data_IF_500943606555
#
_entry.id   IF_500943606555
#
_cell.length_a   1.000
_cell.length_b   1.000
_cell.length_c   1.000
_cell.angle_alpha   90.00
_cell.angle_beta   90.00
_cell.angle_gamma   90.00
#
_symmetry.space_group_name_H-M   'P 1'
#
loop_
_entity.id
_entity.type
_entity.pdbx_description
1 polymer ?
#
# COMPACT_ATOMS: atom_id res chain seq x y z
N UNK A 1 4.40 21.08 14.93
CA UNK A 1 4.16 21.11 13.26
C UNK A 1 5.79 21.41 12.60
N UNK A 2 6.54 22.28 13.28
CA UNK A 2 7.91 23.27 13.05
C UNK A 2 8.82 21.80 12.63
N UNK A 3 9.15 20.96 13.64
CA UNK A 3 9.87 19.55 13.58
C UNK A 3 9.26 18.50 12.64
N UNK A 4 7.91 18.63 12.19
CA UNK A 4 7.76 17.56 10.94
C UNK A 4 8.35 18.16 9.36
N UNK A 5 7.88 19.17 9.29
CA UNK A 5 8.34 20.56 8.24
C UNK A 5 9.91 19.68 8.35
N UNK A 6 10.45 20.26 8.80
CA UNK A 6 11.71 20.05 8.60
C UNK A 6 12.50 19.00 8.41
N UNK A 7 11.64 17.29 8.56
CA UNK A 7 11.79 16.32 8.24
C UNK A 7 11.18 16.34 7.07
N UNK A 8 9.81 16.39 6.59
CA UNK A 8 9.56 15.75 5.54
C UNK A 8 9.17 17.08 5.04
N UNK A 9 9.10 18.27 4.50
CA UNK A 9 8.85 19.06 3.63
C UNK A 9 10.12 18.86 3.14
N UNK A 10 10.14 17.98 1.91
CA UNK A 10 11.43 17.93 0.57
C UNK A 10 10.91 17.57 -0.61
N UNK A 11 11.29 18.05 -1.41
CA UNK A 11 10.77 17.56 -3.23
C UNK A 11 10.47 16.00 -3.32
N UNK A 12 10.11 15.21 -3.62
CA UNK A 12 9.99 13.88 -4.23
C UNK A 12 10.38 13.90 -5.54
N UNK A 13 9.90 12.42 -6.21
CA UNK A 13 9.85 12.32 -7.95
C UNK A 13 8.77 13.20 -8.29
N UNK A 14 7.88 13.43 -7.82
CA UNK A 14 6.92 14.02 -8.58
C UNK A 14 5.78 15.07 -8.00
N UNK A 15 6.54 15.18 -7.12
CA UNK A 15 5.43 16.01 -6.11
C UNK A 15 6.86 17.19 -5.32
N UNK A 16 6.26 18.95 -5.51
CA UNK A 16 6.88 19.59 -4.47
C UNK A 16 7.11 19.63 -3.09
N UNK A 17 7.70 20.00 -2.14
CA UNK A 17 8.20 19.91 -1.12
C UNK A 17 7.08 20.02 -0.12
N UNK A 18 5.78 21.09 -0.61
CA UNK A 18 4.82 20.98 0.08
C UNK A 18 3.91 20.20 0.18
N UNK A 19 3.74 19.63 -1.03
CA UNK A 19 3.00 18.47 -1.60
C UNK A 19 3.20 16.86 -0.51
N UNK A 20 4.43 17.57 -0.79
CA UNK A 20 5.24 15.76 -0.39
C UNK A 20 4.79 15.84 1.73
N UNK A 21 5.34 17.26 2.05
CA UNK A 21 4.92 17.75 3.38
C UNK A 21 3.07 16.97 3.95
N UNK A 22 2.29 17.49 3.03
CA UNK A 22 1.01 17.34 3.58
C UNK A 22 0.74 15.62 3.23
N UNK A 23 1.13 14.93 2.11
CA UNK A 23 0.86 13.64 1.88
C UNK A 23 1.83 12.61 3.18
N UNK A 24 2.89 13.47 4.12
CA UNK A 24 3.10 12.63 4.58
C UNK A 24 2.63 12.64 5.91
N UNK A 25 2.40 14.33 7.02
CA UNK A 25 1.47 14.46 7.62
C UNK A 25 0.12 13.71 7.78
N UNK A 26 -0.82 13.70 6.54
CA UNK A 26 -1.83 12.77 6.05
C UNK A 26 -2.04 11.56 5.99
N UNK A 27 -0.74 10.75 5.50
CA UNK A 27 -0.38 9.21 5.35
C UNK A 27 -0.05 8.34 7.30
N UNK A 28 0.93 8.86 7.72
CA UNK A 28 1.52 8.65 8.52
C UNK A 28 1.72 9.02 9.79
N UNK A 29 2.36 10.77 8.95
CA UNK A 29 3.03 11.27 10.56
C UNK A 29 2.30 11.68 11.69
N UNK A 30 0.99 12.11 11.32
CA UNK A 30 -0.16 12.64 12.12
C UNK A 30 -0.77 11.40 13.23
N UNK A 31 -0.84 10.79 14.32
CA UNK A 31 -1.96 10.62 15.17
C UNK A 31 -3.43 9.82 14.17
N UNK A 32 -3.61 8.35 14.06
CA UNK A 32 -4.83 7.95 12.90
C UNK A 32 -5.66 8.52 13.50
N UNK A 33 -6.34 8.69 14.60
CA UNK A 33 -7.81 9.59 14.58
C UNK A 33 -7.36 10.93 14.58
N UNK A 34 -6.60 11.79 14.33
CA UNK A 34 -6.76 13.24 13.71
C UNK A 34 -6.10 13.04 12.75
N UNK A 35 -5.65 12.23 12.03
CA UNK A 35 -6.03 11.99 10.15
C UNK A 35 -6.79 11.39 9.77
N UNK A 36 -7.77 11.16 9.94
CA UNK A 36 -9.22 10.43 9.79
C UNK A 36 -10.47 11.86 10.02
N UNK A 37 -10.01 11.87 11.23
CA UNK A 37 -11.20 13.66 11.25
C UNK A 37 -10.70 14.77 10.36
N UNK A 38 -9.24 15.08 9.89
CA UNK A 38 -8.88 15.64 8.84
C UNK A 38 -9.59 15.52 8.00
N UNK A 39 -9.22 14.11 7.26
CA UNK A 39 -9.50 13.50 6.33
C UNK A 39 -11.22 13.50 5.90
N UNK A 40 -11.98 13.32 6.67
CA UNK A 40 -13.42 12.96 6.86
C UNK A 40 -14.12 14.85 6.67
N UNK A 41 -13.38 15.96 7.09
CA UNK A 41 -13.88 17.07 7.31
C UNK A 41 -13.30 17.55 6.01
N UNK A 42 -12.12 17.48 5.17
CA UNK A 42 -11.80 17.84 3.62
C UNK A 42 -12.41 17.09 2.84
N UNK A 43 -13.18 15.86 2.68
CA UNK A 43 -14.02 15.10 2.20
C UNK A 43 -15.51 15.75 1.70
N UNK A 44 -16.12 16.01 3.62
CA UNK A 44 -17.29 16.29 3.43
C UNK A 44 -17.49 18.05 2.80
N UNK A 45 -16.05 18.53 3.31
CA UNK A 45 -15.72 19.88 2.59
C UNK A 45 -16.35 20.48 0.87
N UNK A 46 -15.66 19.20 0.64
CA UNK A 46 -15.06 19.62 -0.83
C UNK A 46 -15.77 18.66 -1.42
N UNK A 47 -15.94 17.59 -1.71
CA UNK A 47 -16.18 16.32 -2.42
C UNK A 47 -17.80 16.20 -2.28
N UNK A 48 -18.30 16.38 -1.33
CA UNK A 48 -19.98 16.99 -0.94
C UNK A 48 -21.12 15.76 -0.79
N UNK A 49 -20.62 14.65 -1.44
CA UNK A 49 -21.39 13.00 -1.94
C UNK A 49 -21.37 12.30 -0.43
N UNK A 50 -22.43 11.31 -0.45
CA UNK A 50 -22.38 10.33 0.34
C UNK A 50 -20.71 10.12 0.50
N UNK A 51 -20.15 8.93 1.38
CA UNK A 51 -18.93 8.81 1.05
C UNK A 51 -19.25 7.56 0.44
N UNK A 52 -20.44 6.38 1.29
CA UNK A 52 -21.06 5.38 0.85
C UNK A 52 -20.44 5.23 -0.93
N UNK A 53 -21.93 5.85 -1.62
CA UNK A 53 -21.67 6.80 -3.09
C UNK A 53 -20.57 6.65 -3.69
N UNK A 54 -19.86 7.42 -3.11
CA UNK A 54 -18.35 7.76 -3.74
C UNK A 54 -17.61 6.78 -3.79
N UNK A 55 -17.69 5.78 -2.98
CA UNK A 55 -16.77 4.39 -2.69
C UNK A 55 -17.15 3.32 -3.75
N UNK A 56 -18.45 3.49 -4.05
CA UNK A 56 -19.33 2.34 -4.80
C UNK A 56 -18.77 2.74 -6.36
N UNK A 57 -18.69 4.11 -6.56
CA UNK A 57 -18.21 4.65 -8.21
C UNK A 57 -16.42 4.81 -7.87
N UNK A 58 -16.05 4.49 -6.87
CA UNK A 58 -14.32 4.75 -7.17
C UNK A 58 -13.77 3.12 -6.98
N UNK A 59 -14.17 2.65 -6.21
CA UNK A 59 -13.51 1.31 -6.14
C UNK A 59 -14.26 0.01 -6.64
N UNK A 60 -13.73 -0.99 -7.04
CA UNK A 60 -13.82 -2.37 -7.13
C UNK A 60 -15.01 -2.90 -6.26
N UNK A 61 -16.41 -3.58 -6.82
CA UNK A 61 -17.11 -4.62 -5.53
C UNK A 61 -16.10 -5.94 -5.57
N UNK A 62 -16.81 -6.71 -4.45
CA UNK A 62 -16.17 -7.64 -4.61
C UNK A 62 -16.58 -8.95 -5.64
N UNK A 63 -17.86 -8.33 -6.92
CA UNK A 63 -18.28 -8.99 -7.74
C UNK A 63 -17.09 -8.78 -9.03
N UNK A 64 -16.97 -7.06 -8.87
CA UNK A 64 -15.65 -7.17 -10.02
C UNK A 64 -14.78 -7.55 -9.76
N UNK A 65 -13.87 -8.10 -8.49
CA UNK A 65 -12.65 -8.56 -8.09
C UNK A 65 -13.16 -9.74 -8.66
N UNK A 66 -14.06 -10.74 -8.78
CA UNK A 66 -14.18 -12.01 -8.77
C UNK A 66 -14.13 -12.47 -10.04
N UNK A 67 -14.94 -11.25 -11.18
CA UNK A 67 -14.67 -11.29 -11.91
C UNK A 67 -13.38 -11.01 -12.95
N UNK A 68 -12.81 -10.18 -12.43
CA UNK A 68 -10.95 -10.49 -12.58
C UNK A 68 -10.37 -11.73 -12.39
N UNK A 69 -10.52 -12.38 -11.33
CA UNK A 69 -10.01 -14.21 -11.21
C UNK A 69 -10.73 -14.54 -12.75
N UNK A 70 -12.38 -14.57 -12.49
CA UNK A 70 -12.42 -15.56 -13.13
C UNK A 70 -12.11 -15.31 -14.81
N UNK A 71 -11.40 -14.28 -15.40
CA UNK A 71 -11.07 -13.83 -16.41
C UNK A 71 -9.11 -14.19 -16.56
N UNK A 72 -8.26 -14.99 -15.58
CA UNK A 72 -7.37 -15.18 -15.34
C UNK A 72 -6.37 -14.06 -14.66
N UNK A 73 -6.75 -12.89 -14.38
CA UNK A 73 -6.29 -11.84 -13.83
C UNK A 73 -5.63 -12.61 -12.23
N UNK A 74 -4.32 -11.82 -12.10
CA UNK A 74 -3.79 -11.93 -11.04
C UNK A 74 -4.09 -10.89 -9.70
N UNK A 75 -4.91 -11.59 -8.64
CA UNK A 75 -4.96 -10.41 -8.07
C UNK A 75 -4.15 -10.74 -6.65
N UNK A 76 -3.43 -9.84 -6.51
CA UNK A 76 -2.12 -9.87 -5.13
C UNK A 76 -2.22 -9.51 -3.65
N UNK A 77 -1.57 -9.44 -2.88
CA UNK A 77 -1.60 -8.57 -1.79
C UNK A 77 -1.06 -7.28 -1.78
N UNK A 78 -1.68 -6.28 -0.96
CA UNK A 78 -1.44 -5.12 -1.03
C UNK A 78 -1.07 -4.27 0.47
N UNK A 79 -1.23 -5.16 1.69
CA UNK A 79 -1.80 -4.76 2.62
C UNK A 79 -3.13 -4.53 2.93
N UNK A 80 -3.99 -4.17 4.22
CA UNK A 80 -5.66 -3.89 4.57
C UNK A 80 -5.91 -2.98 4.53
N UNK A 81 -5.34 -2.08 5.51
CA UNK A 81 -5.39 -0.97 5.69
C UNK A 81 -4.08 0.36 4.71
N UNK A 82 -3.33 -0.33 4.07
CA UNK A 82 -2.70 0.13 3.37
C UNK A 82 -1.91 1.27 4.05
N UNK A 83 -0.79 0.79 5.17
CA UNK A 83 -0.21 1.42 6.00
C UNK A 83 1.38 1.32 5.70
N UNK A 84 1.98 1.96 6.29
CA UNK A 84 3.40 1.56 5.95
C UNK A 84 4.02 0.95 6.87
N UNK A 85 4.05 -0.34 6.93
CA UNK A 85 4.75 -1.53 7.64
C UNK A 85 5.83 -1.25 8.82
N UNK A 86 6.58 -0.73 7.84
CA UNK A 86 7.82 -0.13 8.90
C UNK A 86 7.81 0.44 9.94
N UNK A 87 6.50 1.49 9.78
CA UNK A 87 5.62 1.76 11.16
C UNK A 87 5.41 1.23 12.17
N UNK A 88 4.87 0.13 11.78
CA UNK A 88 3.96 -0.76 12.40
C UNK A 88 4.90 -1.87 13.31
N UNK A 89 4.07 -2.35 14.44
CA UNK A 89 4.74 -2.89 15.71
C UNK A 89 4.77 -4.69 14.52
N UNK A 90 5.64 -5.60 14.79
CA UNK A 90 5.25 -7.31 14.82
C UNK A 90 3.99 -7.37 14.41
N UNK A 91 3.21 -7.26 15.61
CA UNK A 91 1.51 -7.91 15.53
C UNK A 91 0.89 -6.81 14.80
N UNK A 92 1.62 -5.37 14.91
CA UNK A 92 0.33 -4.93 13.68
C UNK A 92 0.59 -5.23 12.27
N UNK A 93 2.12 -5.66 12.07
CA UNK A 93 2.31 -6.04 10.65
C UNK A 93 1.58 -7.59 10.14
N UNK A 94 1.97 -7.90 10.91
CA UNK A 94 0.97 -9.57 10.81
C UNK A 94 -0.48 -9.55 10.73
N UNK A 95 -0.96 -8.78 11.46
CA UNK A 95 -2.70 -8.42 11.23
C UNK A 95 -2.71 -7.59 10.33
N UNK A 96 -2.13 -6.77 9.36
CA UNK A 96 -2.27 -6.07 8.18
C UNK A 96 -2.80 -7.25 7.37
N UNK A 97 -1.13 -8.32 7.17
CA UNK A 97 -1.10 -9.25 6.61
C UNK A 97 -2.14 -10.25 6.62
N UNK A 98 -2.22 -10.49 7.64
CA UNK A 98 -3.91 -11.48 7.78
C UNK A 98 -4.96 -11.51 7.15
N UNK A 99 -5.33 -9.92 7.34
CA UNK A 99 -6.61 -9.44 7.47
C UNK A 99 -6.81 -9.55 5.70
N UNK A 100 -5.40 -8.73 5.11
CA UNK A 100 -5.51 -8.93 3.85
C UNK A 100 -5.99 -10.38 2.89
N UNK A 101 -4.92 -11.29 3.72
CA UNK A 101 -4.93 -12.79 3.21
C UNK A 101 -6.22 -13.14 3.20
N UNK A 102 -7.05 -12.75 4.35
CA UNK A 102 -8.65 -13.42 4.74
C UNK A 102 -9.27 -12.63 3.56
N UNK A 103 -9.22 -11.60 3.60
CA UNK A 103 -10.03 -10.93 2.30
C UNK A 103 -9.57 -11.75 0.82
N UNK A 104 -8.54 -11.80 0.56
CA UNK A 104 -8.15 -12.70 -0.81
C UNK A 104 -8.98 -14.00 -1.08
N UNK A 105 -8.59 -14.82 0.38
CA UNK A 105 -9.37 -16.25 0.52
C UNK A 105 -10.94 -15.90 0.02
N UNK A 106 -11.55 -14.85 1.16
CA UNK A 106 -13.11 -14.39 0.91
C UNK A 106 -13.68 -14.42 -0.72
N UNK A 107 -12.25 -13.72 -1.38
CA UNK A 107 -12.79 -13.82 -2.89
C UNK A 107 -12.58 -14.58 -4.13
N UNK A 108 -11.49 -15.73 -3.36
CA UNK A 108 -11.32 -16.88 -3.89
C UNK A 108 -10.14 -16.70 -4.68
N UNK A 109 -9.15 -15.62 -4.37
CA UNK A 109 -8.17 -15.76 -5.07
C UNK A 109 -6.70 -16.29 -4.17
N UNK A 110 -5.94 -16.53 -4.59
CA UNK A 110 -4.85 -16.99 -4.22
C UNK A 110 -4.21 -17.22 -2.89
N UNK A 111 -4.00 -17.49 -1.85
CA UNK A 111 -3.53 -17.48 -0.79
C UNK A 111 -2.19 -18.61 -0.65
N UNK A 112 -1.56 -19.11 -1.56
CA UNK A 112 -0.72 -19.85 -0.97
C UNK A 112 0.30 -19.58 -2.25
N UNK A 113 1.48 -19.13 -1.75
CA UNK A 113 2.94 -18.82 -3.03
C UNK A 113 2.39 -17.57 -3.65
N UNK A 114 1.67 -16.46 -2.66
CA UNK A 114 1.33 -15.05 -2.85
C UNK A 114 2.30 -13.95 -3.50
N UNK A 115 1.91 -13.24 -3.54
CA UNK A 115 2.94 -11.65 -4.10
C UNK A 115 2.40 -11.00 -3.18
N UNK A 116 3.40 -10.16 -2.93
CA UNK A 116 3.31 -8.69 -1.50
C UNK A 116 3.87 -7.77 -2.39
N UNK A 117 2.86 -6.90 -2.97
CA UNK A 117 3.13 -5.55 -3.55
C UNK A 117 3.36 -4.36 -1.59
N UNK A 118 4.54 -3.57 -1.78
CA UNK A 118 4.74 -2.95 0.01
C UNK A 118 3.74 -1.48 -0.47
N UNK A 119 2.81 -1.66 0.54
CA UNK A 119 2.46 -0.33 0.77
C UNK A 119 3.55 1.38 0.62
N UNK A 120 3.38 1.70 -0.27
CA UNK A 120 4.31 3.23 -0.40
C UNK A 120 6.42 2.61 -0.57
N UNK A 121 5.90 1.23 -0.94
CA UNK A 121 6.82 0.65 -0.93
C UNK A 121 7.96 0.40 0.75
N UNK A 122 6.70 0.65 1.65
CA UNK A 122 7.76 0.62 3.12
C UNK A 122 7.82 -1.08 3.42
N UNK A 123 8.58 -1.15 3.83
CA UNK A 123 9.27 -2.55 4.46
C UNK A 123 10.25 -2.84 5.28
N UNK A 124 10.77 -3.33 6.32
CA UNK A 124 11.66 -3.55 7.05
C UNK A 124 11.96 -5.42 6.90
N UNK A 125 13.17 -5.70 7.80
CA UNK A 125 13.38 -7.02 7.89
C UNK A 125 12.37 -7.92 8.46
N UNK A 126 11.71 -7.18 9.34
CA UNK A 126 10.91 -8.02 10.26
C UNK A 126 9.83 -7.96 9.45
N UNK A 127 9.09 -6.96 8.24
CA UNK A 127 7.81 -7.46 7.40
C UNK A 127 8.92 -9.03 6.62
N UNK A 128 9.51 -8.53 6.26
CA UNK A 128 10.58 -9.81 5.27
C UNK A 128 10.17 -11.23 5.62
N UNK A 129 10.49 -11.20 7.44
CA UNK A 129 10.12 -12.56 8.12
C UNK A 129 8.98 -12.99 8.00
N UNK A 130 8.07 -12.22 8.29
CA UNK A 130 6.66 -12.60 8.34
C UNK A 130 6.28 -12.85 7.21
N UNK A 131 6.55 -12.52 6.04
CA UNK A 131 6.17 -12.51 4.25
C UNK A 131 6.47 -14.16 4.48
N UNK A 132 7.91 -13.94 4.73
CA UNK A 132 7.91 -15.74 4.38
C UNK A 132 7.95 -17.01 5.20
N UNK A 133 7.33 -16.67 6.82
CA UNK A 133 6.30 -17.15 7.32
C UNK A 133 4.87 -17.99 6.86
N UNK A 134 4.75 -16.92 6.31
CA UNK A 134 3.38 -16.56 5.72
C UNK A 134 3.16 -16.99 3.86
N UNK A 135 3.94 -17.96 3.80
CA UNK A 135 3.81 -18.46 2.31
C UNK A 135 3.82 -17.45 0.69
N UNK A 136 4.41 -16.36 1.69
CA UNK A 136 4.78 -15.45 0.05
C UNK A 136 6.42 -15.50 -0.87
N UNK A 137 6.05 -15.54 -1.59
CA UNK A 137 7.52 -15.59 -2.61
C UNK A 137 8.18 -14.94 -3.14
N UNK A 138 7.12 -13.75 -3.63
CA UNK A 138 7.56 -12.31 -3.82
C UNK A 138 7.46 -11.04 -3.41
N UNK A 139 8.31 -10.70 -2.81
CA UNK A 139 8.40 -9.07 -2.86
C UNK A 139 8.40 -7.97 -3.70
N UNK A 140 7.86 -7.19 -4.62
CA UNK A 140 7.61 -5.77 -4.97
C UNK A 140 7.82 -4.56 -4.67
N UNK A 141 9.01 -3.72 -4.78
CA UNK A 141 9.49 -2.63 -4.08
C UNK A 141 9.12 -1.41 -4.93
N UNK A 142 9.25 -0.56 -5.04
CA UNK A 142 9.05 0.85 -5.49
C UNK A 142 10.60 1.12 -5.75
N UNK A 143 11.25 0.79 -5.72
CA UNK A 143 12.83 1.09 -6.05
C UNK A 143 12.70 0.78 -7.50
N UNK A 144 13.27 1.75 -8.48
CA UNK A 144 13.16 2.20 -9.75
C UNK A 144 14.59 0.70 -10.38
N UNK A 145 13.97 0.11 -11.19
CA UNK A 145 15.58 -0.93 -11.58
C UNK A 145 14.60 -2.33 -12.43
N UNK A 146 15.69 -2.99 -13.09
CA UNK A 146 15.92 -4.32 -13.56
C UNK A 146 15.52 -4.82 -11.67
N UNK A 147 14.13 -5.60 -11.94
CA UNK A 147 14.93 -6.86 -11.09
C UNK A 147 15.83 -8.05 -10.95
N UNK A 148 16.36 -8.13 -10.01
CA UNK A 148 17.42 -9.40 -9.96
C UNK A 148 16.82 -10.49 -9.40
N UNK A 149 16.79 -11.52 -9.99
CA UNK A 149 15.89 -12.99 -10.01
C UNK A 149 16.61 -13.66 -9.22
N UNK A 150 17.87 -13.37 -8.55
CA UNK A 150 17.89 -14.02 -7.51
C UNK A 150 17.36 -14.87 -6.21
N UNK A 151 17.08 -16.02 -5.95
CA UNK A 151 16.18 -16.40 -4.72
C UNK A 151 16.36 -15.53 -3.40
N UNK A 152 17.73 -15.15 -3.60
CA UNK A 152 17.75 -13.99 -2.21
C UNK A 152 17.41 -12.71 -1.97
N UNK A 153 17.06 -12.21 -2.96
CA UNK A 153 16.44 -10.84 -3.37
C UNK A 153 14.90 -10.98 -3.87
N UNK A 154 14.19 -12.22 -3.57
CA UNK A 154 13.00 -12.77 -3.98
C UNK A 154 12.05 -11.37 -3.31
N UNK A 155 12.64 -10.66 -1.99
CA UNK A 155 11.50 -9.60 -1.61
C UNK A 155 11.90 -8.58 -1.73
N UNK A 156 12.54 -8.19 -2.80
CA UNK A 156 13.19 -6.89 -2.79
C UNK A 156 12.93 -6.66 -4.44
N UNK A 157 12.24 -6.93 -4.74
CA UNK A 157 12.21 -6.81 -6.58
C UNK A 157 12.05 -5.45 -6.67
N UNK A 158 13.28 -4.49 -7.82
CA UNK A 158 13.07 -3.52 -8.30
C UNK A 158 11.54 -3.99 -9.53
N UNK A 159 10.97 -2.36 -9.80
CA UNK A 159 10.12 -2.34 -11.08
C UNK A 159 10.47 -1.03 -11.43
N UNK A 160 10.12 -1.10 -12.59
CA UNK A 160 9.74 0.27 -13.41
C UNK A 160 8.41 0.80 -12.80
N UNK A 161 7.92 2.26 -12.98
CA UNK A 161 7.08 2.48 -12.92
C UNK A 161 7.02 3.07 -14.42
N UNK A 162 5.46 3.49 -14.99
CA UNK A 162 5.13 4.06 -16.87
C UNK A 162 5.79 5.29 -16.73
N UNK A 163 6.00 5.94 -15.89
CA UNK A 163 6.72 7.42 -15.68
C UNK A 163 8.40 7.24 -15.48
N UNK A 164 8.96 6.00 -15.47
CA UNK A 164 10.05 6.17 -15.98
C UNK A 164 10.57 5.67 -17.43
N UNK A 165 9.64 5.39 -18.10
CA UNK A 165 10.10 5.51 -20.21
C UNK A 165 9.45 7.27 -20.47
N UNK A 166 10.24 7.34 -21.39
CA UNK A 166 10.44 8.21 -22.45
C UNK A 166 8.91 8.42 -23.19
N UNK A 167 8.20 9.39 -22.67
CA UNK A 167 6.57 9.38 -22.89
C UNK A 167 6.92 10.40 -25.09
#
# INVERSE_FOLDING_TARGET
LKKFKNIYCKPGRYDNANVIYLKRMLQFALPREIRSQILTTLFDKHVAINQTDFANELYLSLDDVKKLLDNGMYVGNHGYNHDWLNNLTLDQQKNEITLSLDFLSQVGARTSKWIMCYPYGAYNSTTINILRSMDCVIGLTTAVGVADLDPSNSFELKRFDTNDFPQ
#
